data_IF_742570387425
#
_entry.id   IF_742570387425
#
_cell.length_a   1.000
_cell.length_b   1.000
_cell.length_c   1.000
_cell.angle_alpha   90.00
_cell.angle_beta   90.00
_cell.angle_gamma   90.00
#
_symmetry.space_group_name_H-M   'P 1'
#
loop_
_entity.id
_entity.type
_entity.pdbx_description
1 polymer ?
#
# COMPACT_ATOMS: atom_id res chain seq x y z
N UNK A 1 8.28 -5.60 20.31
CA UNK A 1 6.52 -6.16 20.73
C UNK A 1 6.19 -7.17 19.83
N UNK A 2 5.57 -8.20 20.36
CA UNK A 2 4.96 -9.26 19.31
C UNK A 2 3.44 -8.65 19.06
N UNK A 3 3.21 -8.91 18.13
CA UNK A 3 1.63 -8.16 17.43
C UNK A 3 1.41 -9.59 17.29
N UNK A 4 -0.37 -9.59 17.26
CA UNK A 4 -1.55 -10.53 17.72
C UNK A 4 -1.31 -11.03 16.33
N UNK A 5 -1.29 -12.23 15.89
CA UNK A 5 -1.61 -12.81 14.45
C UNK A 5 -2.54 -12.99 14.24
N UNK A 6 -2.80 -13.18 12.72
CA UNK A 6 -3.70 -12.47 11.78
C UNK A 6 -4.21 -14.13 11.44
N UNK A 7 -5.68 -14.72 11.49
CA UNK A 7 -6.29 -15.56 11.13
C UNK A 7 -7.37 -14.98 9.94
N UNK A 8 -6.69 -15.69 8.71
CA UNK A 8 -8.24 -15.23 7.53
C UNK A 8 -8.03 -16.49 7.18
N UNK A 9 -9.86 -16.45 7.42
CA UNK A 9 -10.44 -17.96 6.80
C UNK A 9 -11.82 -17.74 5.25
N UNK A 10 -11.40 -18.35 4.13
CA UNK A 10 -12.66 -18.25 3.03
C UNK A 10 -13.04 -19.47 3.04
N UNK A 11 -14.78 -19.50 3.51
CA UNK A 11 -15.50 -20.51 3.46
C UNK A 11 -15.68 -20.62 1.77
N UNK A 12 -15.52 -21.89 1.14
CA UNK A 12 -16.27 -22.61 -0.12
C UNK A 12 -17.44 -23.26 -0.11
N UNK A 13 -17.86 -23.59 -0.98
CA UNK A 13 -18.45 -24.75 -1.06
C UNK A 13 -17.58 -25.84 -1.51
N UNK A 14 -17.66 -26.98 -2.13
CA UNK A 14 -16.92 -28.33 -2.17
C UNK A 14 -15.51 -28.01 -3.50
N UNK A 15 -14.70 -27.55 -2.46
CA UNK A 15 -13.47 -27.65 -3.66
C UNK A 15 -13.10 -29.18 -4.01
N UNK A 16 -12.27 -29.33 -5.53
CA UNK A 16 -12.16 -30.58 -6.15
C UNK A 16 -10.53 -30.84 -5.02
N UNK A 17 -11.08 -32.35 -4.43
CA UNK A 17 -9.41 -32.61 -3.11
C UNK A 17 -8.15 -32.41 -4.13
N UNK A 18 -8.24 -33.10 -5.59
CA UNK A 18 -6.88 -33.09 -6.08
C UNK A 18 -6.34 -31.82 -6.42
N UNK A 19 -6.86 -30.28 -6.38
CA UNK A 19 -6.29 -28.80 -6.48
C UNK A 19 -6.52 -28.14 -5.28
N UNK A 20 -7.25 -28.80 -4.04
CA UNK A 20 -6.95 -28.03 -2.61
C UNK A 20 -5.54 -27.74 -2.42
N UNK A 21 -5.30 -28.61 -1.82
CA UNK A 21 -3.52 -27.85 -1.58
C UNK A 21 -2.73 -26.86 -2.33
N UNK A 22 -2.95 -27.08 -3.70
CA UNK A 22 -2.44 -25.64 -4.69
C UNK A 22 -3.41 -24.29 -4.37
N UNK A 23 -4.79 -24.57 -4.27
CA UNK A 23 -5.41 -23.50 -3.94
C UNK A 23 -5.23 -22.80 -2.50
N UNK A 24 -4.75 -23.72 -1.09
CA UNK A 24 -4.81 -22.80 0.02
C UNK A 24 -3.54 -22.71 0.02
N UNK A 25 -2.58 -23.32 -0.69
CA UNK A 25 -1.11 -22.12 -1.28
C UNK A 25 -1.12 -21.02 -1.82
N UNK A 26 -1.43 -21.06 -2.97
CA UNK A 26 -1.47 -19.68 -3.70
C UNK A 26 -2.81 -19.15 -2.93
N UNK A 27 -3.57 -18.92 -2.15
CA UNK A 27 -4.23 -18.03 -1.24
C UNK A 27 -3.26 -17.24 -0.67
N UNK A 28 -2.56 -18.08 0.29
CA UNK A 28 -1.98 -18.08 1.42
C UNK A 28 -0.57 -16.96 1.12
N UNK A 29 -0.03 -17.03 0.12
CA UNK A 29 1.23 -16.45 -0.44
C UNK A 29 0.82 -15.02 -0.68
N UNK A 30 -0.43 -15.44 -1.83
CA UNK A 30 -1.04 -13.87 -2.11
C UNK A 30 -0.92 -12.89 -1.51
N UNK A 31 -1.91 -13.34 0.06
CA UNK A 31 -2.20 -12.97 0.55
C UNK A 31 -0.75 -12.55 1.66
N UNK A 32 0.16 -13.32 1.85
CA UNK A 32 0.86 -12.92 2.64
C UNK A 32 2.38 -12.04 2.00
N UNK A 33 2.34 -12.13 0.71
CA UNK A 33 2.85 -10.90 -0.40
C UNK A 33 2.30 -9.82 -0.48
N UNK A 34 0.97 -9.64 -0.49
CA UNK A 34 0.52 -8.50 -0.19
C UNK A 34 0.13 -7.69 0.92
N UNK A 35 0.69 -8.17 2.39
CA UNK A 35 0.41 -7.68 3.45
C UNK A 35 2.14 -6.99 3.65
N UNK A 36 3.33 -8.18 3.12
CA UNK A 36 4.46 -7.62 2.97
C UNK A 36 4.57 -6.88 1.93
N UNK A 37 3.90 -6.03 1.48
CA UNK A 37 4.25 -5.19 0.38
C UNK A 37 3.41 -4.32 1.11
N UNK A 38 2.39 -4.05 1.63
CA UNK A 38 2.06 -2.85 2.13
C UNK A 38 2.74 -2.32 3.73
N UNK A 39 3.58 -3.23 4.20
CA UNK A 39 4.64 -3.18 5.00
C UNK A 39 3.82 -3.36 6.53
N UNK A 40 3.14 -4.26 6.34
CA UNK A 40 2.09 -5.14 7.50
C UNK A 40 2.89 -6.10 7.95
N UNK A 41 3.70 -6.45 7.51
CA UNK A 41 4.86 -7.48 8.07
C UNK A 41 6.22 -7.41 8.43
N UNK A 42 7.05 -8.16 9.14
CA UNK A 42 8.25 -8.12 9.30
C UNK A 42 8.98 -9.53 9.03
N UNK A 43 10.72 -8.93 9.49
CA UNK A 43 11.24 -10.29 8.75
C UNK A 43 11.30 -10.92 9.83
N UNK A 44 10.40 -11.59 10.97
CA UNK A 44 9.94 -12.44 11.64
C UNK A 44 8.31 -12.77 11.26
N UNK A 45 7.74 -12.44 10.75
CA UNK A 45 6.44 -12.34 10.17
C UNK A 45 6.57 -14.43 9.25
N UNK A 46 5.81 -15.03 9.49
CA UNK A 46 5.73 -16.04 8.88
C UNK A 46 3.97 -16.90 8.60
N UNK A 47 3.98 -17.78 8.02
CA UNK A 47 2.74 -17.96 7.64
C UNK A 47 2.52 -19.37 7.29
N UNK A 48 1.61 -19.68 7.83
CA UNK A 48 0.78 -21.42 7.79
C UNK A 48 -0.77 -21.29 6.74
N UNK A 49 -0.17 -22.12 5.73
CA UNK A 49 -1.82 -22.59 5.02
C UNK A 49 -2.56 -24.01 5.56
N UNK A 50 -3.46 -23.21 5.59
CA UNK A 50 -4.83 -24.64 5.46
C UNK A 50 -5.69 -24.71 4.57
N UNK A 51 -5.96 -25.97 3.88
CA UNK A 51 -7.06 -26.54 3.20
C UNK A 51 -7.90 -27.42 3.79
N UNK A 52 -9.31 -27.60 3.17
CA UNK A 52 -10.11 -28.11 3.58
C UNK A 52 -11.08 -28.43 2.43
N UNK A 53 -11.70 -29.21 2.26
CA UNK A 53 -12.75 -28.94 1.16
C UNK A 53 -14.04 -27.76 0.82
N UNK A 54 -14.20 -27.52 2.26
CA UNK A 54 -15.00 -26.25 2.44
C UNK A 54 -14.16 -24.93 2.94
N UNK A 55 -13.35 -24.86 3.12
CA UNK A 55 -12.53 -23.77 3.52
C UNK A 55 -10.94 -23.52 3.18
N UNK A 56 -10.67 -22.29 2.69
CA UNK A 56 -9.18 -22.34 2.82
C UNK A 56 -8.82 -21.28 3.66
N UNK A 57 -7.62 -21.40 4.46
CA UNK A 57 -7.58 -20.21 5.51
C UNK A 57 -5.69 -19.87 5.04
N UNK A 58 -5.53 -18.80 6.05
CA UNK A 58 -3.57 -18.56 6.28
C UNK A 58 -3.86 -17.99 7.94
N UNK A 59 -3.06 -18.75 8.52
CA UNK A 59 -2.47 -18.08 9.82
C UNK A 59 -1.11 -17.53 9.61
N UNK A 60 -1.28 -16.16 9.74
CA UNK A 60 0.02 -14.87 9.58
C UNK A 60 0.59 -14.36 11.07
N UNK A 61 1.54 -14.86 11.52
CA UNK A 61 2.54 -14.16 13.03
C UNK A 61 2.69 -12.92 12.51
N UNK A 62 3.17 -12.22 13.62
CA UNK A 62 3.55 -10.75 13.76
C UNK A 62 3.00 -10.31 13.09
N UNK A 63 1.82 -9.63 12.78
CA UNK A 63 0.66 -8.43 11.80
C UNK A 63 0.79 -7.04 12.59
N UNK A 64 0.99 -5.93 11.39
CA UNK A 64 1.07 -4.78 12.37
C UNK A 64 -0.63 -4.54 11.81
N UNK A 65 -1.47 -3.51 13.15
CA UNK A 65 -2.41 -2.83 12.54
C UNK A 65 -2.59 -1.84 11.81
N UNK A 66 -1.27 -1.43 11.72
CA UNK A 66 -0.90 -0.13 10.66
C UNK A 66 0.33 0.22 10.09
N UNK A 67 0.58 -0.40 9.27
CA UNK A 67 2.51 -0.10 8.68
C UNK A 67 2.90 1.72 8.97
N UNK A 68 4.08 1.55 9.69
CA UNK A 68 4.69 2.64 9.69
C UNK A 68 4.71 3.62 8.69
N UNK A 69 4.50 5.04 9.32
CA UNK A 69 4.39 6.09 8.10
C UNK A 69 5.27 6.85 7.86
N UNK A 70 5.66 7.02 6.31
CA UNK A 70 6.78 6.59 5.95
C UNK A 70 6.83 8.39 5.14
N UNK A 71 8.22 8.57 5.04
CA UNK A 71 8.32 10.22 4.26
C UNK A 71 7.96 9.92 2.46
N UNK A 72 7.34 10.95 2.51
CA UNK A 72 6.69 11.04 0.59
C UNK A 72 7.13 12.64 0.67
N UNK A 73 7.82 12.37 -0.91
CA UNK A 73 8.16 13.17 -2.12
C UNK A 73 7.71 13.72 -3.12
N UNK A 74 6.81 14.78 -2.59
CA UNK A 74 5.88 14.92 -3.86
C UNK A 74 6.10 16.00 -4.86
N UNK A 75 6.40 15.92 -6.07
CA UNK A 75 6.70 17.29 -7.16
C UNK A 75 5.71 17.95 -7.53
N UNK A 76 5.94 19.36 -6.98
CA UNK A 76 4.82 20.60 -6.97
C UNK A 76 4.92 20.62 -8.82
N UNK A 77 6.33 21.79 -9.00
CA UNK A 77 5.84 22.28 -10.56
C UNK A 77 7.65 22.76 -10.39
N UNK A 78 8.13 22.42 -12.02
CA UNK A 78 9.39 23.68 -12.05
C UNK A 78 9.05 24.88 -11.65
N UNK A 79 10.72 25.35 -11.14
CA UNK A 79 10.69 26.53 -10.59
C UNK A 79 10.40 27.48 -11.65
N UNK A 80 10.45 27.55 -12.65
CA UNK A 80 9.98 28.69 -13.87
C UNK A 80 8.51 28.84 -14.29
N UNK A 81 7.83 28.12 -13.59
CA UNK A 81 6.37 28.49 -13.48
C UNK A 81 5.75 28.17 -11.84
N UNK A 82 6.54 27.76 -11.12
CA UNK A 82 6.03 27.70 -9.49
C UNK A 82 5.73 29.36 -8.89
N UNK A 83 6.64 30.18 -9.43
CA UNK A 83 6.62 32.11 -9.00
C UNK A 83 5.80 33.07 -10.04
N UNK A 84 5.02 33.71 -9.91
CA UNK A 84 5.04 34.45 -11.16
C UNK A 84 6.27 36.41 -10.83
N UNK A 85 6.35 37.01 -11.92
CA UNK A 85 7.25 38.09 -11.93
C UNK A 85 7.38 38.96 -10.77
N UNK A 86 6.82 38.95 -10.17
CA UNK A 86 6.71 39.39 -8.59
C UNK A 86 7.09 38.69 -7.61
N UNK A 87 7.62 37.51 -7.25
CA UNK A 87 7.93 36.09 -6.95
C UNK A 87 7.39 35.78 -5.94
N UNK A 88 5.49 35.98 -6.14
CA UNK A 88 4.53 35.61 -5.58
C UNK A 88 4.53 34.01 -6.18
N UNK A 89 3.03 33.15 -4.77
CA UNK A 89 3.31 31.67 -5.81
C UNK A 89 2.14 32.15 -6.99
N UNK A 90 2.34 31.08 -7.67
CA UNK A 90 1.43 31.29 -8.99
C UNK A 90 0.20 30.70 -9.04
N UNK A 91 -0.95 30.69 -9.66
CA UNK A 91 -1.87 30.06 -9.62
C UNK A 91 -2.01 28.68 -9.84
N UNK A 92 -0.82 28.23 -10.20
CA UNK A 92 -0.77 26.39 -11.01
C UNK A 92 -0.03 26.10 -9.30
N UNK A 93 0.84 26.66 -8.65
CA UNK A 93 1.42 26.13 -7.71
C UNK A 93 0.37 26.32 -6.32
N UNK A 94 -0.51 26.80 -6.38
CA UNK A 94 -1.55 27.19 -5.55
C UNK A 94 -2.77 26.15 -5.64
N UNK A 95 -3.19 25.73 -6.90
CA UNK A 95 -4.17 24.98 -7.33
C UNK A 95 -3.30 23.07 -7.11
N UNK A 96 -2.10 23.49 -7.28
CA UNK A 96 -1.27 21.88 -7.09
C UNK A 96 -1.05 21.70 -5.84
N UNK A 97 -0.68 22.45 -4.78
CA UNK A 97 -0.72 22.20 -3.49
C UNK A 97 -2.56 22.09 -2.55
N UNK A 98 -3.27 22.64 -3.35
CA UNK A 98 -4.59 22.55 -2.77
C UNK A 98 -5.16 21.16 -3.21
N UNK A 99 -5.19 20.74 -4.44
CA UNK A 99 -4.86 19.25 -4.84
C UNK A 99 -4.34 18.41 -4.13
N UNK A 100 -3.21 18.34 -3.33
CA UNK A 100 -2.43 17.88 -2.13
C UNK A 100 -2.95 17.77 -1.21
N UNK A 101 -3.88 18.70 -0.98
CA UNK A 101 -4.35 18.52 0.74
C UNK A 101 -4.05 19.60 1.47
N UNK A 102 -2.85 20.29 1.01
CA UNK A 102 -1.86 21.29 1.65
C UNK A 102 -2.06 22.95 1.14
N UNK A 103 -3.01 23.22 1.30
CA UNK A 103 -3.23 24.71 0.75
C UNK A 103 -2.83 25.76 1.37
N UNK A 104 -2.48 25.52 2.91
CA UNK A 104 -2.03 27.01 3.29
C UNK A 104 -0.27 26.67 3.77
N UNK A 105 0.28 25.47 2.99
CA UNK A 105 1.90 24.97 3.12
C UNK A 105 2.84 26.44 3.00
N UNK A 106 3.57 26.76 3.77
CA UNK A 106 4.11 27.93 3.43
C UNK A 106 5.51 27.50 2.60
N UNK A 107 5.97 28.69 2.32
CA UNK A 107 6.79 28.82 0.91
C UNK A 107 8.20 28.51 1.38
N UNK A 108 8.74 28.13 2.10
CA UNK A 108 9.56 28.10 2.56
C UNK A 108 10.08 26.06 3.48
N UNK A 109 9.00 25.93 3.56
CA UNK A 109 8.84 24.32 3.51
C UNK A 109 8.98 23.67 2.54
N UNK A 110 8.93 24.06 1.15
CA UNK A 110 8.89 23.67 0.04
C UNK A 110 10.31 23.22 -0.11
N UNK A 111 10.93 22.31 -0.77
CA UNK A 111 12.25 21.83 -0.78
C UNK A 111 12.39 22.32 -2.73
N UNK A 112 13.66 22.50 -2.72
CA UNK A 112 14.16 22.89 -4.58
C UNK A 112 15.21 22.19 -4.70
N UNK A 113 14.68 21.18 -5.53
CA UNK A 113 15.62 20.35 -6.23
C UNK A 113 15.96 20.34 -7.87
N UNK A 114 17.29 19.82 -7.72
CA UNK A 114 17.12 19.81 -9.71
C UNK A 114 18.54 20.78 -10.28
N UNK A 115 18.57 21.08 -11.33
CA UNK A 115 19.54 21.89 -11.87
C UNK A 115 19.62 22.55 -12.85
N UNK A 116 19.31 24.03 -13.00
CA UNK A 116 19.02 24.55 -14.61
C UNK A 116 17.56 24.79 -14.83
N UNK A 117 17.38 24.29 -15.90
CA UNK A 117 16.02 24.13 -16.34
C UNK A 117 15.06 22.84 -15.68
N UNK A 118 15.57 22.17 -14.96
CA UNK A 118 15.15 20.82 -14.43
C UNK A 118 14.60 21.26 -13.10
N UNK A 119 15.11 22.11 -12.41
CA UNK A 119 14.79 22.71 -10.57
C UNK A 119 13.53 22.37 -10.87
N UNK A 120 12.91 21.80 -9.73
CA UNK A 120 11.34 22.29 -9.53
C UNK A 120 11.50 22.20 -7.90
N UNK A 121 9.97 22.81 -7.52
CA UNK A 121 9.46 22.92 -6.39
C UNK A 121 9.62 21.24 -5.84
N UNK A 122 9.46 20.84 -4.39
CA UNK A 122 8.92 19.59 -3.67
C UNK A 122 8.12 19.70 -2.71
N UNK A 123 7.05 18.98 -2.16
CA UNK A 123 6.42 18.85 -0.83
C UNK A 123 7.06 18.01 -0.15
N UNK A 124 7.50 17.94 1.01
CA UNK A 124 8.24 16.72 1.93
C UNK A 124 6.93 16.00 2.29
N UNK A 125 6.20 15.35 3.27
CA UNK A 125 5.02 15.56 3.73
C UNK A 125 5.08 13.21 4.33
N UNK A 126 4.71 13.48 5.40
CA UNK A 126 4.38 12.05 6.05
C UNK A 126 3.30 11.49 5.38
N UNK A 127 3.25 10.52 4.97
CA UNK A 127 2.10 9.60 4.46
C UNK A 127 1.77 8.82 5.87
N UNK A 128 0.59 8.49 5.95
CA UNK A 128 -0.01 7.49 7.00
C UNK A 128 0.23 6.02 6.02
N UNK A 129 0.73 5.32 6.91
CA UNK A 129 1.07 3.83 6.94
C UNK A 129 -0.17 3.31 6.58
N UNK A 130 -0.29 2.03 5.28
CA UNK A 130 -1.70 1.09 5.32
C UNK A 130 -2.22 0.85 6.54
N UNK A 131 -3.17 0.74 6.72
CA UNK A 131 -4.13 -0.19 7.37
C UNK A 131 -4.66 -1.16 7.52
N UNK A 132 -4.48 -2.45 8.23
CA UNK A 132 -4.51 -3.80 8.44
C UNK A 132 -5.72 -3.86 7.46
N UNK A 133 -6.90 -3.67 8.37
CA UNK A 133 -8.10 -3.71 7.45
C UNK A 133 -8.26 -3.66 6.40
N UNK A 134 -8.28 -2.50 5.77
CA UNK A 134 -8.06 -1.76 3.45
C UNK A 134 -7.28 -2.94 3.16
N UNK A 135 -5.93 -2.96 3.57
CA UNK A 135 -4.95 -3.65 2.96
C UNK A 135 -5.16 -5.42 2.83
N UNK A 136 -5.77 -5.79 3.94
CA UNK A 136 -6.40 -7.27 3.93
C UNK A 136 -7.79 -7.41 3.11
N UNK A 137 -8.31 -6.59 3.08
CA UNK A 137 -9.39 -6.36 2.01
C UNK A 137 -9.08 -6.83 0.60
N UNK A 138 -8.11 -5.52 0.52
CA UNK A 138 -7.39 -5.68 -1.21
C UNK A 138 -6.67 -6.79 -1.67
N UNK A 139 -6.03 -7.09 -0.75
CA UNK A 139 -5.11 -8.64 -0.85
C UNK A 139 -5.99 -9.57 -1.20
N UNK A 140 -7.17 -10.20 -0.01
CA UNK A 140 -8.04 -11.07 -0.52
C UNK A 140 -9.04 -10.97 -1.58
N UNK A 141 -9.40 -9.53 -2.37
CA UNK A 141 -10.04 -9.72 -3.76
C UNK A 141 -8.56 -9.92 -4.73
N UNK A 142 -7.58 -9.28 -4.92
CA UNK A 142 -6.68 -9.57 -5.51
C UNK A 142 -6.00 -11.18 -5.19
N UNK A 143 -6.24 -12.17 -4.17
CA UNK A 143 -6.22 -13.51 -4.12
C UNK A 143 -6.82 -13.86 -4.41
N UNK A 144 -8.17 -13.72 -4.47
CA UNK A 144 -9.16 -14.60 -5.16
C UNK A 144 -9.31 -14.54 -6.69
N UNK A 145 -8.87 -13.17 -7.22
CA UNK A 145 -9.30 -12.62 -8.86
C UNK A 145 -7.85 -13.94 -9.43
N UNK A 146 -6.69 -14.07 -8.61
CA UNK A 146 -5.74 -15.00 -9.30
C UNK A 146 -5.49 -16.16 -8.47
N UNK A 147 -6.50 -16.92 -7.91
CA UNK A 147 -7.13 -18.38 -7.67
C UNK A 147 -7.04 -18.87 -8.93
N UNK A 148 -5.81 -20.27 -8.50
CA UNK A 148 -5.41 -21.17 -10.04
C UNK A 148 -6.57 -22.34 -9.89
N UNK A 149 -7.91 -22.05 -10.49
CA UNK A 149 -9.27 -22.62 -10.52
C UNK A 149 -8.77 -23.02 -12.05
N UNK A 150 -8.48 -24.29 -12.40
CA UNK A 150 -9.17 -25.08 -13.72
C UNK A 150 -9.94 -23.98 -14.47
N UNK A 151 -10.32 -23.49 -15.15
CA UNK A 151 -11.25 -23.00 -15.78
C UNK A 151 -11.47 -24.19 -16.88
N UNK A 152 -13.10 -24.41 -16.98
CA UNK A 152 -13.45 -25.35 -17.73
C UNK A 152 -13.56 -25.20 -19.14
#
# INVERSE_FOLDING_TARGET
MNHPPLLLELFTEELPPKSLKRLGESLSQSIYESLNKAQLLSASSAYQSFASPRRLAVLISDVLDQAPDYPVREKLLPLSIAFDAQGKPSQALTKKLVSLGHPDTPLDQLERSGEGKNEALYLNTIATGARLESALQQALIAAIDHLPIAKM
#
